data_IF_581712754074
#
_entry.id   IF_581712754074
#
_cell.length_a   1.000
_cell.length_b   1.000
_cell.length_c   1.000
_cell.angle_alpha   90.00
_cell.angle_beta   90.00
_cell.angle_gamma   90.00
#
_symmetry.space_group_name_H-M   'P 1'
#
loop_
_entity.id
_entity.type
_entity.pdbx_description
1 polymer ?
#
# COMPACT_ATOMS: atom_id res chain seq x y z
N UNK A 1 -12.43 -25.43 -41.47
CA UNK A 1 -13.09 -24.55 -40.94
C UNK A 1 -12.82 -25.14 -39.51
N UNK A 2 -11.89 -24.27 -39.20
CA UNK A 2 -11.03 -24.53 -37.36
C UNK A 2 -11.89 -23.43 -36.57
N UNK A 3 -12.71 -23.84 -35.74
CA UNK A 3 -13.70 -22.69 -35.08
C UNK A 3 -12.58 -22.16 -33.47
N UNK A 4 -12.31 -20.77 -33.97
CA UNK A 4 -11.96 -19.74 -32.98
C UNK A 4 -12.69 -19.26 -32.30
N UNK A 5 -13.29 -20.17 -31.11
CA UNK A 5 -14.29 -20.11 -30.03
C UNK A 5 -13.51 -19.23 -28.74
N UNK A 6 -13.63 -18.20 -29.06
CA UNK A 6 -13.86 -17.42 -27.80
C UNK A 6 -13.31 -17.99 -26.75
N UNK A 7 -11.69 -17.70 -25.85
CA UNK A 7 -11.27 -18.09 -24.84
C UNK A 7 -11.02 -16.56 -24.00
N UNK A 8 -11.17 -15.96 -24.61
CA UNK A 8 -11.34 -14.73 -23.72
C UNK A 8 -11.51 -13.72 -22.57
N UNK A 9 -12.96 -14.25 -22.17
CA UNK A 9 -13.90 -13.89 -21.15
C UNK A 9 -13.60 -14.19 -19.42
N UNK A 10 -12.80 -15.69 -19.57
CA UNK A 10 -12.81 -16.24 -18.19
C UNK A 10 -11.26 -15.97 -17.78
N UNK A 11 -10.41 -15.40 -18.11
CA UNK A 11 -9.42 -15.25 -17.34
C UNK A 11 -9.19 -13.50 -16.92
N UNK A 12 -9.24 -13.50 -15.73
CA UNK A 12 -8.29 -12.10 -14.91
C UNK A 12 -7.03 -12.17 -15.58
N UNK A 13 -6.89 -10.87 -15.67
CA UNK A 13 -5.79 -10.70 -16.09
C UNK A 13 -5.73 -9.12 -15.36
N UNK A 14 -4.31 -8.88 -14.36
CA UNK A 14 -3.74 -7.33 -14.70
C UNK A 14 -2.88 -6.93 -15.23
N UNK A 15 -2.72 -6.20 -15.27
CA UNK A 15 -1.36 -5.78 -15.90
C UNK A 15 -0.90 -4.02 -15.13
N UNK A 16 0.10 -4.79 -15.00
CA UNK A 16 0.92 -4.15 -13.93
C UNK A 16 2.51 -3.08 -14.90
N UNK A 17 2.69 -2.12 -15.19
CA UNK A 17 3.52 -1.42 -15.71
C UNK A 17 3.49 -1.98 -17.11
N UNK A 18 4.40 -2.90 -18.12
CA UNK A 18 4.60 -3.91 -18.92
C UNK A 18 4.50 -5.03 -18.37
N UNK A 19 3.62 -5.90 -17.48
CA UNK A 19 4.13 -7.15 -17.14
C UNK A 19 2.24 -7.32 -17.00
N UNK A 20 2.17 -8.66 -17.48
CA UNK A 20 0.67 -8.94 -17.23
C UNK A 20 0.85 -10.08 -16.01
N UNK A 21 -0.16 -9.83 -14.99
CA UNK A 21 0.17 -11.15 -14.00
C UNK A 21 -1.32 -12.15 -14.19
N UNK A 22 -1.41 -13.16 -14.13
CA UNK A 22 -2.25 -13.96 -14.76
C UNK A 22 -2.71 -14.74 -13.35
N UNK A 23 -4.56 -15.23 -13.35
CA UNK A 23 -4.96 -15.44 -11.79
C UNK A 23 -4.09 -16.81 -11.43
N UNK A 24 -4.58 -17.46 -10.36
CA UNK A 24 -3.69 -18.84 -10.38
C UNK A 24 -4.83 -19.63 -10.51
N UNK A 25 -5.64 -19.42 -11.34
CA UNK A 25 -6.09 -20.70 -11.99
C UNK A 25 -5.80 -20.69 -13.65
N UNK A 26 -4.79 -20.18 -13.90
CA UNK A 26 -4.78 -20.09 -15.57
C UNK A 26 -4.19 -21.33 -15.47
N UNK A 27 -4.83 -22.36 -16.76
CA UNK A 27 -4.20 -23.94 -16.87
C UNK A 27 -3.29 -23.62 -18.14
N UNK A 28 -2.39 -23.95 -17.84
CA UNK A 28 -1.36 -24.46 -18.54
C UNK A 28 -0.95 -24.67 -20.15
N UNK A 29 -2.16 -25.36 -20.17
CA UNK A 29 -2.86 -26.24 -21.69
C UNK A 29 -3.55 -25.08 -22.52
N UNK A 30 -2.99 -23.29 -21.84
CA UNK A 30 -3.15 -22.40 -22.98
C UNK A 30 -1.79 -21.88 -22.97
N UNK A 31 -0.70 -22.30 -22.95
CA UNK A 31 0.62 -22.18 -22.99
C UNK A 31 0.95 -21.98 -24.85
N UNK A 32 0.36 -22.47 -25.79
CA UNK A 32 0.68 -22.10 -27.01
C UNK A 32 -0.09 -20.84 -27.87
N UNK A 33 -0.23 -19.73 -27.04
CA UNK A 33 -0.55 -18.90 -27.36
C UNK A 33 0.20 -17.53 -26.16
N UNK A 34 0.92 -17.35 -25.37
CA UNK A 34 1.25 -16.66 -24.76
C UNK A 34 1.72 -15.66 -25.17
N UNK A 35 3.20 -15.84 -26.37
CA UNK A 35 3.58 -14.73 -27.18
C UNK A 35 2.32 -13.72 -28.09
N UNK A 36 1.06 -13.95 -28.33
CA UNK A 36 0.33 -13.68 -29.28
C UNK A 36 -0.36 -12.87 -28.05
N UNK A 37 -0.85 -13.68 -26.69
CA UNK A 37 -1.28 -12.71 -25.63
C UNK A 37 -0.60 -11.08 -25.10
N UNK A 38 1.16 -11.81 -24.55
CA UNK A 38 1.72 -10.77 -24.47
C UNK A 38 2.01 -9.55 -25.81
N UNK A 39 2.20 -9.58 -26.58
CA UNK A 39 1.54 -9.14 -28.22
C UNK A 39 0.52 -8.16 -27.83
N UNK A 40 -0.76 -8.60 -27.86
CA UNK A 40 -1.68 -7.80 -27.78
C UNK A 40 -1.80 -7.19 -26.81
N UNK A 41 -1.53 -7.76 -25.33
CA UNK A 41 -1.32 -6.68 -24.21
C UNK A 41 -0.58 -5.67 -24.40
N UNK A 42 0.86 -5.65 -24.97
CA UNK A 42 1.89 -4.80 -25.54
C UNK A 42 2.53 -4.86 -23.42
N UNK A 43 2.87 -5.81 -23.76
CA UNK A 43 3.62 -6.80 -22.23
C UNK A 43 4.78 -6.82 -22.75
N UNK A 44 5.90 -6.95 -21.45
CA UNK A 44 7.33 -7.98 -21.91
C UNK A 44 7.43 -9.15 -21.29
N UNK A 45 6.43 -9.22 -20.09
CA UNK A 45 6.59 -11.00 -19.49
C UNK A 45 4.78 -11.43 -18.86
N UNK A 46 4.97 -12.28 -18.94
CA UNK A 46 3.84 -12.68 -18.67
C UNK A 46 4.13 -13.94 -16.79
N UNK A 47 3.24 -13.35 -16.00
CA UNK A 47 3.87 -14.08 -14.73
C UNK A 47 2.57 -14.41 -14.08
N UNK A 48 2.42 -15.77 -12.94
CA UNK A 48 1.83 -15.58 -12.22
C UNK A 48 2.05 -15.56 -10.65
N UNK A 49 1.29 -15.33 -9.92
CA UNK A 49 1.78 -15.29 -8.82
C UNK A 49 1.43 -16.53 -7.67
N UNK A 50 1.91 -17.14 -7.19
CA UNK A 50 1.43 -18.50 -6.65
C UNK A 50 1.32 -17.94 -5.00
N UNK A 51 2.09 -17.12 -4.47
CA UNK A 51 1.68 -17.00 -2.99
C UNK A 51 2.31 -15.86 -2.69
N UNK A 52 2.06 -14.94 -1.65
CA UNK A 52 2.43 -14.18 -1.18
C UNK A 52 2.87 -14.15 0.39
N UNK A 53 4.10 -14.46 1.17
CA UNK A 53 4.42 -15.10 2.52
C UNK A 53 5.00 -13.90 3.56
N UNK A 54 5.29 -14.34 4.37
CA UNK A 54 5.52 -13.85 5.36
C UNK A 54 5.04 -12.48 5.94
N UNK A 55 5.50 -11.55 6.85
CA UNK A 55 5.48 -10.39 7.25
C UNK A 55 6.09 -9.36 6.35
N UNK A 56 6.98 -9.62 5.46
CA UNK A 56 7.93 -8.72 4.44
C UNK A 56 6.87 -9.12 3.49
N UNK A 57 5.79 -9.48 3.27
CA UNK A 57 4.24 -10.48 1.92
C UNK A 57 5.73 -10.40 0.47
N UNK A 58 6.93 -11.01 0.84
CA UNK A 58 7.24 -11.57 -0.62
C UNK A 58 6.63 -12.35 -1.74
N UNK A 59 6.40 -12.13 -2.65
CA UNK A 59 5.68 -13.11 -3.50
C UNK A 59 6.76 -14.55 -3.97
N UNK A 60 6.23 -15.35 -4.26
CA UNK A 60 6.55 -16.19 -5.17
C UNK A 60 6.01 -16.76 -6.51
N UNK A 61 6.30 -16.54 -7.59
CA UNK A 61 6.43 -16.07 -8.66
C UNK A 61 6.54 -16.95 -9.98
N UNK A 62 5.60 -17.45 -10.54
CA UNK A 62 6.17 -18.17 -12.01
C UNK A 62 5.82 -17.67 -13.23
N UNK A 63 7.15 -17.50 -13.99
CA UNK A 63 7.27 -16.71 -15.02
C UNK A 63 6.72 -17.62 -16.58
N UNK A 64 5.70 -17.19 -17.20
CA UNK A 64 5.60 -17.98 -18.17
C UNK A 64 5.69 -17.74 -19.63
N UNK A 65 5.75 -16.28 -19.36
CA UNK A 65 6.49 -16.03 -20.99
C UNK A 65 7.27 -14.56 -20.33
N UNK A 66 8.74 -14.34 -21.28
CA UNK A 66 9.43 -13.42 -21.19
C UNK A 66 10.32 -13.77 -19.78
N UNK A 67 11.01 -12.81 -19.25
CA UNK A 67 11.90 -13.21 -18.20
C UNK A 67 12.20 -11.86 -17.30
N UNK A 68 11.26 -10.81 -17.73
CA UNK A 68 11.42 -9.23 -16.54
C UNK A 68 10.55 -9.40 -15.79
N UNK A 69 10.73 -8.85 -14.66
CA UNK A 69 10.17 -8.91 -13.41
C UNK A 69 9.66 -7.47 -12.65
N UNK A 70 10.81 -6.88 -13.31
CA UNK A 70 11.02 -5.36 -13.13
C UNK A 70 10.21 -4.38 -13.93
N UNK A 71 9.55 -3.47 -13.45
CA UNK A 71 8.52 -2.44 -14.32
C UNK A 71 8.50 -1.47 -13.41
N UNK A 72 7.71 0.00 -14.71
CA UNK A 72 7.43 1.04 -13.47
C UNK A 72 5.95 0.99 -14.35
N UNK A 73 4.87 1.05 -13.40
CA UNK A 73 3.94 1.19 -13.01
C UNK A 73 3.45 2.84 -12.47
N UNK A 74 1.88 3.14 -13.63
CA UNK A 74 1.93 4.16 -13.60
C UNK A 74 0.02 4.60 -12.71
N UNK A 75 0.39 4.99 -11.31
CA UNK A 75 -1.30 4.71 -10.91
C UNK A 75 -1.17 6.40 -10.23
N UNK A 76 -2.42 7.32 -10.33
CA UNK A 76 -2.65 8.38 -10.01
C UNK A 76 -1.73 9.48 -10.44
N UNK A 77 -1.08 9.62 -11.29
CA UNK A 77 -0.04 10.57 -12.21
C UNK A 77 1.12 10.26 -11.06
N UNK A 78 1.57 9.01 -10.21
CA UNK A 78 2.59 8.57 -9.66
C UNK A 78 2.83 7.51 -10.54
N UNK A 79 4.52 7.55 -10.11
CA UNK A 79 5.58 6.34 -11.41
C UNK A 79 6.07 5.58 -9.94
N UNK A 80 5.81 4.29 -9.99
CA UNK A 80 6.09 3.43 -9.10
C UNK A 80 6.93 2.47 -10.35
N UNK A 81 8.07 2.45 -9.45
CA UNK A 81 9.36 0.85 -10.08
C UNK A 81 9.03 0.07 -9.24
N UNK A 82 9.11 -1.21 -9.43
CA UNK A 82 8.85 -2.22 -8.72
C UNK A 82 9.08 -3.42 -9.25
N UNK A 83 9.95 -4.43 -8.56
CA UNK A 83 9.78 -6.09 -9.31
C UNK A 83 9.00 -6.99 -8.40
N UNK A 84 8.02 -7.74 -9.66
CA UNK A 84 7.29 -8.48 -9.40
C UNK A 84 7.67 -9.58 -8.02
N UNK A 85 8.48 -9.73 -8.54
CA UNK A 85 9.27 -11.11 -7.79
C UNK A 85 9.67 -10.67 -6.48
N UNK A 86 9.95 -9.72 -5.86
CA UNK A 86 10.06 -9.62 -4.57
C UNK A 86 9.34 -8.41 -3.55
N UNK A 87 8.31 -7.43 -4.33
CA UNK A 87 7.02 -6.88 -3.79
C UNK A 87 6.09 -7.09 -4.88
N UNK A 88 4.98 -7.00 -3.62
CA UNK A 88 3.77 -7.27 -3.76
C UNK A 88 3.09 -5.80 -4.78
N UNK A 89 1.69 -6.01 -5.73
CA UNK A 89 1.14 -5.04 -5.86
C UNK A 89 -0.15 -5.07 -5.49
N UNK A 90 -0.86 -4.18 -4.96
CA UNK A 90 -2.07 -4.10 -4.26
C UNK A 90 -3.12 -3.47 -5.14
N UNK A 91 -3.86 -3.55 -6.42
CA UNK A 91 -4.44 -2.68 -7.20
C UNK A 91 -5.36 -2.25 -6.27
N UNK A 92 -6.59 -2.72 -5.51
CA UNK A 92 -7.69 -2.60 -4.66
C UNK A 92 -7.48 -1.26 -3.49
N UNK A 93 -6.39 -0.73 -3.36
CA UNK A 93 -6.19 0.64 -2.78
C UNK A 93 -5.78 1.57 -3.52
N UNK A 94 -5.97 1.75 -4.73
CA UNK A 94 -5.85 2.82 -5.58
C UNK A 94 -6.44 4.39 -5.26
N UNK A 95 -8.30 3.96 -5.44
CA UNK A 95 -8.86 5.35 -4.50
C UNK A 95 -8.27 5.96 -2.97
N UNK A 96 -7.77 4.67 -1.99
CA UNK A 96 -7.56 5.04 -0.69
C UNK A 96 -6.22 5.73 -0.99
N UNK A 97 -5.18 5.28 -1.69
CA UNK A 97 -3.92 6.34 -1.69
C UNK A 97 -4.10 7.66 -2.31
N UNK A 98 -5.08 7.68 -3.13
CA UNK A 98 -5.25 8.88 -3.58
C UNK A 98 -5.90 9.97 -2.56
N UNK A 99 -7.35 9.49 -1.70
CA UNK A 99 -7.64 9.95 -0.60
C UNK A 99 -7.19 10.45 0.21
N UNK A 100 -6.34 9.59 1.25
CA UNK A 100 -5.11 10.33 1.92
C UNK A 100 -4.21 11.20 1.36
N UNK A 101 -3.69 11.17 0.46
CA UNK A 101 -2.85 11.93 -0.35
C UNK A 101 -4.00 13.59 -0.41
N UNK A 102 -5.04 13.33 -0.75
CA UNK A 102 -5.55 14.88 -0.42
C UNK A 102 -6.23 15.19 0.79
N UNK A 103 -6.16 14.44 1.83
CA UNK A 103 -6.70 15.18 3.45
C UNK A 103 -5.60 15.57 3.65
N UNK A 104 -3.95 15.01 3.37
CA UNK A 104 -2.85 15.50 4.14
C UNK A 104 -3.23 17.60 3.70
N UNK A 105 -2.79 18.18 5.01
CA UNK A 105 -2.87 19.33 4.67
C UNK A 105 -1.69 20.28 4.52
N UNK A 106 -1.35 21.79 4.30
CA UNK A 106 -0.30 22.15 3.69
C UNK A 106 0.45 22.24 5.30
N UNK A 107 2.11 21.89 5.28
CA UNK A 107 2.51 21.80 6.27
C UNK A 107 2.60 21.07 7.43
N UNK A 108 1.94 19.83 6.89
CA UNK A 108 1.60 18.73 8.27
C UNK A 108 3.29 17.93 7.99
N UNK A 109 3.55 17.51 9.12
CA UNK A 109 4.30 16.23 9.30
C UNK A 109 3.70 15.09 9.04
N UNK A 110 3.96 14.11 8.29
CA UNK A 110 3.37 12.94 8.17
C UNK A 110 4.33 11.43 8.22
N UNK A 111 3.73 10.89 8.92
CA UNK A 111 4.76 9.41 9.17
C UNK A 111 3.82 7.96 9.01
N UNK A 112 4.56 7.25 7.72
CA UNK A 112 3.50 6.37 7.15
C UNK A 112 4.57 5.00 7.92
N UNK A 113 3.87 4.29 8.85
CA UNK A 113 4.49 3.36 9.58
C UNK A 113 5.06 2.11 8.52
N UNK A 114 4.34 1.98 7.37
CA UNK A 114 4.01 0.58 6.75
C UNK A 114 4.49 1.09 4.90
N UNK A 115 5.59 1.79 4.75
CA UNK A 115 5.49 2.58 3.24
C UNK A 115 5.58 1.22 2.41
N UNK A 116 6.38 0.49 2.40
CA UNK A 116 6.28 -1.11 0.98
C UNK A 116 7.27 0.51 0.58
N UNK A 117 6.99 0.16 -1.14
CA UNK A 117 7.82 1.28 -1.95
C UNK A 117 7.02 2.58 -2.15
N UNK A 118 6.53 2.80 -0.95
CA UNK A 118 5.67 4.02 -1.12
C UNK A 118 4.35 4.09 -1.31
N UNK A 119 3.98 3.34 -0.96
CA UNK A 119 2.16 2.96 -1.41
C UNK A 119 1.35 4.23 -1.22
N UNK A 120 1.44 4.71 -0.35
CA UNK A 120 0.62 6.41 0.43
C UNK A 120 2.06 7.05 0.44
N UNK A 121 2.95 7.07 1.10
CA UNK A 121 3.88 8.04 1.29
C UNK A 121 4.10 8.97 -0.23
N UNK A 122 4.46 8.26 -1.83
CA UNK A 122 4.72 9.15 -2.56
C UNK A 122 3.33 9.29 -3.45
N UNK A 123 1.89 9.08 -3.86
CA UNK A 123 0.79 9.83 -3.31
C UNK A 123 1.09 11.46 -3.00
N UNK A 124 1.46 10.99 -1.87
CA UNK A 124 1.06 12.47 -0.78
C UNK A 124 2.59 13.15 -0.88
N UNK A 125 3.19 12.73 -1.11
CA UNK A 125 4.46 13.54 -1.65
C UNK A 125 4.47 14.42 -3.02
N UNK A 126 3.56 13.45 -3.91
CA UNK A 126 3.73 13.86 -5.21
C UNK A 126 2.02 15.21 -5.24
N UNK A 127 0.95 14.80 -4.63
CA UNK A 127 -0.37 15.33 -4.55
C UNK A 127 -0.54 16.29 -3.42
N UNK A 128 0.10 16.65 -2.28
CA UNK A 128 0.23 17.22 -1.10
C UNK A 128 1.13 18.18 -0.93
N UNK A 129 0.91 18.98 0.24
CA UNK A 129 1.97 20.49 0.46
C UNK A 129 2.54 19.66 1.97
N UNK A 130 2.55 19.00 2.06
CA UNK A 130 3.27 18.05 3.69
C UNK A 130 4.58 18.67 3.40
N UNK A 131 4.98 19.63 4.96
CA UNK A 131 6.21 19.99 5.40
C UNK A 131 7.42 18.50 5.25
N UNK A 132 6.46 17.60 6.12
CA UNK A 132 7.95 16.34 5.48
C UNK A 132 6.76 15.22 5.54
N UNK A 133 7.45 13.91 5.44
CA UNK A 133 7.33 12.70 5.35
C UNK A 133 8.09 12.14 5.41
N UNK A 134 8.05 10.71 6.72
CA UNK A 134 8.95 9.68 7.31
C UNK A 134 8.11 8.75 6.67
N UNK A 135 8.86 7.88 6.05
CA UNK A 135 8.54 6.92 5.45
C UNK A 135 9.49 5.44 5.37
N UNK A 136 8.54 4.46 6.55
CA UNK A 136 9.05 3.47 7.65
C UNK A 136 8.84 2.38 6.76
N UNK A 137 10.20 1.84 6.35
CA UNK A 137 9.49 0.12 5.84
C UNK A 137 10.88 -0.90 6.39
N UNK A 138 10.15 -2.10 6.71
CA UNK A 138 10.88 -2.95 7.13
C UNK A 138 11.65 -4.08 6.00
N UNK A 139 11.21 -4.22 5.49
CA UNK A 139 11.85 -5.33 4.37
C UNK A 139 12.45 -4.56 3.22
N UNK A 140 14.07 -4.46 3.19
CA UNK A 140 15.08 -4.50 2.41
C UNK A 140 14.88 -4.01 1.13
N UNK A 141 14.14 -4.82 0.32
CA UNK A 141 13.87 -4.68 -0.71
C UNK A 141 12.57 -3.80 -1.42
N UNK A 142 11.90 -4.10 -0.81
CA UNK A 142 10.77 -2.90 -0.86
C UNK A 142 11.30 -1.19 -0.33
N UNK A 143 12.35 -1.42 0.84
CA UNK A 143 13.05 0.09 1.06
C UNK A 143 13.63 0.41 0.20
N UNK A 144 14.60 -0.59 -0.77
CA UNK A 144 15.01 -0.36 -2.40
C UNK A 144 13.90 0.93 -3.08
N UNK A 145 13.48 0.28 -3.43
CA UNK A 145 12.04 0.22 -4.62
C UNK A 145 11.77 1.58 -3.90
N UNK A 146 11.78 1.92 -2.67
CA UNK A 146 10.85 3.29 -2.26
C UNK A 146 12.21 4.27 -2.49
N UNK A 147 13.26 3.85 -2.13
CA UNK A 147 14.22 5.16 -2.37
C UNK A 147 14.11 5.43 -4.14
N UNK A 148 14.08 4.51 -4.91
CA UNK A 148 14.10 4.88 -6.38
C UNK A 148 12.82 5.37 -6.70
N UNK A 149 11.30 5.37 -5.99
CA UNK A 149 10.31 5.97 -6.01
C UNK A 149 10.65 7.49 -6.17
N UNK A 150 10.68 7.82 -4.93
CA UNK A 150 11.03 8.84 -4.48
C UNK A 150 11.81 10.01 -5.44
N UNK A 151 13.15 9.34 -5.95
CA UNK A 151 13.66 10.30 -7.46
C UNK A 151 13.16 10.26 -8.36
N UNK A 152 12.02 8.72 -8.82
CA UNK A 152 11.78 9.06 -9.62
C UNK A 152 10.59 9.66 -10.30
N UNK A 153 9.51 10.06 -8.69
CA UNK A 153 8.72 11.35 -8.72
C UNK A 153 8.90 12.81 -8.59
N UNK A 154 10.66 12.53 -8.66
CA UNK A 154 11.36 14.05 -8.19
C UNK A 154 10.85 15.08 -6.81
N UNK A 155 11.04 13.82 -5.61
CA UNK A 155 9.42 14.58 -4.52
C UNK A 155 10.75 15.45 -4.08
N UNK A 156 12.20 15.13 -3.73
CA UNK A 156 13.36 15.71 -2.71
C UNK A 156 14.16 16.70 -3.93
N UNK A 157 13.46 16.99 -5.09
CA UNK A 157 14.43 17.73 -6.17
C UNK A 157 13.91 19.36 -5.90
N UNK A 158 12.37 19.38 -5.38
CA UNK A 158 12.40 21.21 -5.34
C UNK A 158 12.22 21.17 -3.96
N UNK A 159 12.81 21.13 -3.22
CA UNK A 159 12.48 21.38 -1.80
C UNK A 159 14.09 21.63 -1.50
N UNK A 160 14.25 22.69 -0.73
CA UNK A 160 16.13 23.14 0.14
C UNK A 160 16.22 21.89 1.08
N UNK A 161 14.86 20.87 1.57
CA UNK A 161 15.87 19.89 2.17
C UNK A 161 14.88 18.53 1.45
N UNK A 162 15.44 17.86 2.26
CA UNK A 162 14.63 15.83 1.82
C UNK A 162 13.23 16.41 2.42
N UNK A 163 12.21 16.94 1.47
CA UNK A 163 10.62 15.92 2.16
C UNK A 163 10.55 15.01 2.78
N UNK A 164 11.12 13.96 1.56
CA UNK A 164 10.55 13.12 2.05
C UNK A 164 11.74 11.93 2.46
N UNK A 165 11.75 11.39 3.53
CA UNK A 165 12.84 10.37 4.23
C UNK A 165 12.55 8.78 4.52
N UNK A 166 13.33 8.25 3.50
CA UNK A 166 12.77 6.65 3.75
C UNK A 166 14.19 6.19 4.82
N UNK A 167 13.08 5.27 5.59
CA UNK A 167 13.24 5.01 6.76
C UNK A 167 14.12 3.34 6.83
N UNK A 168 15.02 2.58 6.83
CA UNK A 168 14.86 1.13 7.14
C UNK A 168 14.56 1.21 8.32
N UNK A 169 13.42 0.38 8.55
CA UNK A 169 13.59 -0.33 10.42
C UNK A 169 11.84 -0.50 11.04
N UNK A 170 12.32 -1.36 12.00
CA UNK A 170 11.16 -1.71 12.48
C UNK A 170 9.90 -0.04 12.61
N UNK A 171 8.88 -0.24 12.25
CA UNK A 171 8.27 1.10 12.81
C UNK A 171 7.80 1.46 14.43
N UNK A 172 7.54 -0.25 15.29
CA UNK A 172 7.17 0.28 16.58
C UNK A 172 8.95 0.53 17.23
N UNK A 173 9.56 0.50 16.71
CA UNK A 173 11.06 1.30 17.22
C UNK A 173 11.11 2.88 16.69
N UNK A 174 10.89 2.91 15.08
CA UNK A 174 11.30 4.16 14.54
C UNK A 174 9.99 5.32 14.74
N UNK A 175 9.04 4.87 14.61
CA UNK A 175 8.16 5.72 14.46
C UNK A 175 7.82 7.03 15.85
N UNK A 176 8.09 6.56 16.76
CA UNK A 176 7.82 7.27 18.11
C UNK A 176 9.15 8.32 18.20
N UNK A 177 10.20 7.67 17.25
CA UNK A 177 11.11 9.06 17.34
C UNK A 177 10.72 10.43 16.47
N UNK A 178 9.65 10.21 15.88
CA UNK A 178 9.15 11.02 15.21
C UNK A 178 7.92 12.17 15.62
N UNK A 179 7.84 13.18 15.56
CA UNK A 179 6.44 13.85 15.89
C UNK A 179 5.47 14.20 14.84
N UNK A 180 4.31 13.74 14.62
CA UNK A 180 3.39 13.69 13.41
C UNK A 180 2.18 14.49 13.65
N UNK A 181 1.61 15.85 12.52
CA UNK A 181 0.30 15.54 12.32
C UNK A 181 -0.69 14.65 11.96
N UNK A 182 0.03 13.20 11.07
CA UNK A 182 -0.96 12.82 10.80
C UNK A 182 0.11 11.49 10.58
N UNK A 183 -0.36 10.25 11.15
CA UNK A 183 0.18 8.94 11.03
C UNK A 183 -0.50 8.04 10.44
N UNK A 184 0.10 6.98 9.59
CA UNK A 184 -0.51 6.28 8.55
C UNK A 184 0.02 4.56 9.09
N UNK A 185 -1.57 4.15 9.06
CA UNK A 185 -1.48 2.91 9.35
C UNK A 185 -1.83 1.36 8.44
N UNK A 186 -1.11 1.92 7.33
CA UNK A 186 -1.33 1.33 6.13
C UNK A 186 -0.94 -0.61 5.97
N UNK A 187 -1.08 -1.46 7.10
CA UNK A 187 -0.77 -2.87 7.13
C UNK A 187 -2.02 -3.38 7.42
N UNK A 188 -2.35 -4.52 7.07
CA UNK A 188 -3.77 -4.63 7.54
C UNK A 188 -3.32 -6.20 8.61
N UNK A 189 -4.64 -6.96 9.16
CA UNK A 189 -4.45 -8.38 10.20
C UNK A 189 -3.68 -7.51 11.35
N UNK A 190 -2.98 -7.20 11.42
CA UNK A 190 -2.08 -7.62 12.81
C UNK A 190 -1.75 -5.56 13.15
N UNK A 191 -2.05 -4.51 12.38
CA UNK A 191 -2.15 -3.86 12.64
C UNK A 191 -2.39 -3.18 14.31
N UNK A 192 -3.25 -3.50 14.60
CA UNK A 192 -3.35 -3.24 15.96
C UNK A 192 -2.60 -3.30 16.91
N UNK A 193 -1.27 -3.96 16.68
CA UNK A 193 -0.09 -4.37 17.81
C UNK A 193 0.91 -3.46 17.41
N UNK A 194 0.82 -2.63 16.48
CA UNK A 194 1.41 -0.97 16.10
C UNK A 194 0.69 0.17 17.07
N UNK A 195 -0.49 0.06 17.66
CA UNK A 195 -1.54 1.40 17.43
C UNK A 195 -0.62 1.85 18.79
N UNK A 196 -0.21 1.44 19.82
CA UNK A 196 1.30 2.42 20.64
C UNK A 196 2.15 2.99 20.52
N UNK A 197 3.05 2.56 18.97
CA UNK A 197 3.61 3.52 18.73
C UNK A 197 3.21 4.63 17.57
N UNK A 198 1.70 4.77 17.24
CA UNK A 198 1.64 5.46 16.52
C UNK A 198 1.02 6.62 17.32
N UNK A 199 0.79 5.79 18.82
CA UNK A 199 0.18 6.89 19.93
C UNK A 199 1.09 7.58 20.41
N UNK A 200 2.59 7.26 19.97
CA UNK A 200 3.65 7.81 20.88
C UNK A 200 3.96 8.97 19.43
N UNK A 201 3.51 8.38 18.15
CA UNK A 201 3.89 9.22 16.98
C UNK A 201 3.47 10.56 17.08
N UNK A 202 1.92 10.47 17.39
CA UNK A 202 0.78 11.07 16.25
C UNK A 202 1.02 12.31 17.49
N UNK A 203 0.84 13.86 17.53
CA UNK A 203 0.52 14.79 18.18
C UNK A 203 -0.71 15.13 18.64
N UNK A 204 -1.02 15.49 19.83
CA UNK A 204 -2.10 16.12 20.23
C UNK A 204 -2.91 16.45 19.02
N UNK A 205 -4.16 16.91 18.75
CA UNK A 205 -5.29 17.35 17.98
C UNK A 205 -4.62 16.31 16.35
N UNK A 206 -3.78 15.74 16.05
CA UNK A 206 -3.09 14.93 15.01
C UNK A 206 -4.36 13.58 14.59
N UNK A 207 -4.07 12.71 12.92
CA UNK A 207 -4.85 11.76 12.74
C UNK A 207 -4.16 11.11 12.49
N UNK A 208 -4.66 9.80 13.13
CA UNK A 208 -4.35 8.48 12.44
C UNK A 208 -5.36 8.04 11.91
N UNK A 209 -4.60 7.22 10.81
CA UNK A 209 -5.33 6.24 9.77
C UNK A 209 -5.15 4.81 9.61
N UNK A 210 -6.30 4.52 10.20
CA UNK A 210 -5.95 3.37 11.04
C UNK A 210 -6.74 1.71 10.05
N UNK A 211 -5.85 1.03 9.32
CA UNK A 211 -6.22 0.17 8.54
C UNK A 211 -6.34 -1.22 9.04
N UNK A 212 -7.88 -1.43 9.28
CA UNK A 212 -8.46 -2.90 9.68
C UNK A 212 -8.99 -3.73 9.12
N UNK A 213 -8.47 -5.26 9.05
CA UNK A 213 -9.56 -6.27 8.18
C UNK A 213 -10.86 -6.75 9.76
N UNK A 214 -12.16 -6.44 9.25
CA UNK A 214 -12.90 -6.40 10.20
C UNK A 214 -14.22 -7.22 10.29
N UNK A 215 -15.15 -8.14 10.59
CA UNK A 215 -15.89 -8.61 10.26
C UNK A 215 -17.28 -8.13 10.45
N UNK A 216 -18.26 -7.76 9.28
CA UNK A 216 -19.35 -6.54 8.86
C UNK A 216 -19.59 -6.27 10.50
N UNK A 217 -20.33 -7.00 10.86
CA UNK A 217 -21.17 -7.13 12.25
C UNK A 217 -20.09 -5.51 13.52
N UNK A 218 -18.95 -5.49 13.05
CA UNK A 218 -17.58 -4.52 14.35
C UNK A 218 -17.04 -3.91 13.62
N UNK A 219 -17.68 -3.15 12.53
CA UNK A 219 -16.92 -1.94 11.54
C UNK A 219 -16.84 -1.04 12.38
N UNK A 220 -18.65 -0.84 12.84
CA UNK A 220 -18.59 0.29 13.78
C UNK A 220 -18.02 0.45 15.62
N UNK A 221 -17.67 -0.70 15.98
CA UNK A 221 -17.22 -0.99 17.28
C UNK A 221 -15.94 -1.14 17.45
N UNK A 222 -15.47 -2.24 16.94
CA UNK A 222 -14.27 -2.87 17.16
C UNK A 222 -12.51 -2.11 16.39
N UNK A 223 -12.65 -1.50 15.11
CA UNK A 223 -11.73 -0.42 15.55
C UNK A 223 -11.46 0.70 16.17
N UNK A 224 -12.67 1.09 16.64
CA UNK A 224 -12.80 2.81 17.27
C UNK A 224 -12.05 1.50 19.19
N UNK A 225 -13.11 0.89 19.13
CA UNK A 225 -12.88 0.55 20.59
C UNK A 225 -10.93 -0.29 20.88
N UNK A 226 -10.40 -0.04 19.71
CA UNK A 226 -9.19 -0.59 19.77
C UNK A 226 -7.94 0.38 20.08
N UNK A 227 -8.38 1.60 19.21
CA UNK A 227 -7.81 2.98 19.24
C UNK A 227 -7.95 3.29 20.15
N UNK A 228 -9.24 3.73 20.99
CA UNK A 228 -9.82 4.20 22.47
C UNK A 228 -8.96 3.48 23.58
N UNK A 229 -9.24 2.18 23.49
CA UNK A 229 -8.23 1.63 24.64
C UNK A 229 -7.16 1.91 24.62
N UNK A 230 -6.24 2.22 23.49
CA UNK A 230 -4.57 2.14 23.59
C UNK A 230 -4.11 3.73 23.66
N UNK A 231 -5.39 4.64 23.03
CA UNK A 231 -5.06 5.96 23.48
C UNK A 231 -5.23 6.37 24.90
N UNK A 232 -5.88 5.83 26.03
CA UNK A 232 -6.60 5.77 27.34
C UNK A 232 -5.13 5.43 28.09
N UNK A 233 -4.92 4.15 27.51
CA UNK A 233 -3.47 3.45 28.26
C UNK A 233 -2.24 4.62 28.01
N UNK A 234 -2.05 5.04 26.80
CA UNK A 234 -0.81 6.29 26.42
C UNK A 234 -0.98 7.74 26.99
N UNK A 235 -1.79 7.93 28.19
CA UNK A 235 -2.04 8.99 28.71
C UNK A 235 -3.68 9.58 28.44
N UNK A 236 -4.64 9.09 29.12
CA UNK A 236 -5.89 9.15 28.83
C UNK A 236 -6.55 9.98 27.56
N UNK A 237 -6.03 9.68 26.71
CA UNK A 237 -5.87 10.90 25.83
C UNK A 237 -7.34 9.96 24.69
N UNK A 238 -8.51 11.35 24.30
CA UNK A 238 -9.48 11.30 23.96
C UNK A 238 -9.10 10.80 22.52
N UNK A 239 -10.71 10.14 21.67
CA UNK A 239 -10.63 9.92 20.08
C UNK A 239 -11.42 10.37 19.81
N UNK A 240 -11.80 10.96 18.70
CA UNK A 240 -12.27 11.44 17.62
C UNK A 240 -12.73 10.38 16.53
N UNK A 241 -14.20 10.25 16.15
CA UNK A 241 -13.72 8.87 15.05
C UNK A 241 -14.51 10.08 13.67
N UNK A 242 -13.42 10.59 12.90
CA UNK A 242 -13.59 11.61 11.80
C UNK A 242 -14.50 11.23 10.50
N UNK A 243 -14.12 9.65 10.41
CA UNK A 243 -14.64 8.83 8.88
C UNK A 243 -14.63 7.36 9.52
N UNK A 244 -15.05 6.53 8.74
CA UNK A 244 -14.14 4.82 8.67
C UNK A 244 -15.19 4.68 7.37
N UNK A 245 -13.95 4.36 6.48
CA UNK A 245 -13.86 4.35 4.89
C UNK A 245 -14.14 2.55 4.76
N UNK A 246 -14.93 2.20 4.18
CA UNK A 246 -14.72 0.78 3.63
C UNK A 246 -13.95 0.54 2.31
N UNK A 247 -12.47 -0.42 2.16
CA UNK A 247 -12.04 -0.09 1.21
C UNK A 247 -12.39 -1.24 -0.14
N UNK A 248 -12.32 -2.47 0.95
CA UNK A 248 -12.91 -3.62 -0.35
C UNK A 248 -13.21 -4.89 0.59
N UNK A 249 -13.98 -5.68 0.39
CA UNK A 249 -14.08 -7.05 0.70
C UNK A 249 -12.76 -7.93 1.12
N UNK A 250 -12.56 -7.95 2.07
CA UNK A 250 -11.20 -8.73 1.64
C UNK A 250 -11.49 -10.97 2.27
N UNK A 251 -12.62 -11.08 2.69
CA UNK A 251 -12.69 -12.17 2.69
C UNK A 251 -14.64 -12.44 2.71
N UNK A 252 -15.53 -13.61 2.41
CA UNK A 252 -16.73 -13.48 2.82
C UNK A 252 -17.08 -12.90 4.46
N UNK A 253 -17.65 -12.02 4.99
CA UNK A 253 -18.49 -11.13 5.96
C UNK A 253 -17.17 -10.73 6.69
N UNK A 254 -15.75 -10.32 6.31
CA UNK A 254 -14.81 -9.57 6.47
C UNK A 254 -14.37 -8.52 5.14
N UNK A 255 -14.51 -6.93 5.57
CA UNK A 255 -14.29 -5.91 5.20
C UNK A 255 -12.48 -5.59 5.38
N UNK A 256 -12.14 -4.82 5.09
CA UNK A 256 -10.87 -4.06 4.90
C UNK A 256 -11.55 -2.65 5.11
N UNK A 257 -11.36 -1.94 6.07
CA UNK A 257 -11.53 -0.64 6.46
C UNK A 257 -10.44 0.33 6.77
N UNK A 258 -10.94 1.74 7.17
CA UNK A 258 -10.21 2.76 7.64
C UNK A 258 -10.79 3.21 8.37
N UNK A 259 -10.28 3.67 9.75
CA UNK A 259 -10.64 4.38 10.47
C UNK A 259 -10.40 5.62 10.74
N UNK A 260 -10.10 6.92 10.31
CA UNK A 260 -9.60 8.19 10.57
C UNK A 260 -10.06 8.66 12.03
N UNK A 261 -9.14 8.45 12.53
CA UNK A 261 -9.41 8.73 14.31
C UNK A 261 -8.24 10.38 14.29
N UNK A 262 -8.95 10.89 15.49
CA UNK A 262 -8.10 12.18 15.67
C UNK A 262 -8.24 12.17 16.92
N UNK A 263 -6.86 12.32 17.27
CA UNK A 263 -6.06 11.98 19.05
C UNK A 263 -5.89 12.81 19.60
N UNK A 264 -6.70 13.32 20.76
CA UNK A 264 -6.64 15.29 21.68
C UNK A 264 -5.77 14.46 23.12
#
# INVERSE_FOLDING_TARGET
>A
MIFYYFLGDFLKWKKIGDILIVDSKFDEGISDNLESIAARHNVKSIIKIDQIEGQKREPTISILYGNETETIHKENGCLFNLDLSKVMWAKGNNNERLRIAKLVGKGETVVDMFAGIGYFSIPIGVHSQAKQIYSIEINPNSYHFLKNNIELNKINKKAEYDRMIPILGDCAVEAPKYSADRVLMGYVKTTHHFLRSAMECVKYGGIIHYHETVPDKLIETRPYERVKQIAFECGEREVEVLNIQKIKRYAPGVEHIVLDARIY
#
